data_IF_266421624282
#
_entry.id   IF_266421624282
#
_cell.length_a   1.000
_cell.length_b   1.000
_cell.length_c   1.000
_cell.angle_alpha   90.00
_cell.angle_beta   90.00
_cell.angle_gamma   90.00
#
_symmetry.space_group_name_H-M   'P 1'
#
loop_
_entity.id
_entity.type
_entity.pdbx_description
1 polymer ?
#
# COMPACT_ATOMS: atom_id res chain seq x y z
N UNK A 1 16.39 -26.63 1.94
CA UNK A 1 15.92 -25.65 2.45
C UNK A 1 14.62 -25.91 2.92
N UNK A 2 13.55 -24.76 3.42
CA UNK A 2 12.76 -24.93 4.49
C UNK A 2 11.80 -23.24 3.89
N UNK A 3 10.54 -23.94 4.02
CA UNK A 3 9.54 -22.32 4.17
C UNK A 3 8.43 -22.90 4.64
N UNK A 4 7.95 -21.90 5.19
CA UNK A 4 6.28 -21.90 6.31
C UNK A 4 5.72 -20.95 6.31
N UNK A 5 4.26 -21.02 5.97
CA UNK A 5 3.56 -20.31 5.74
C UNK A 5 2.32 -19.93 7.21
N UNK A 6 2.45 -18.67 6.79
CA UNK A 6 1.85 -17.39 7.91
C UNK A 6 0.51 -16.27 7.34
N UNK A 7 -0.40 -16.98 8.16
CA UNK A 7 -1.39 -15.60 8.05
C UNK A 7 -0.31 -14.22 8.43
N UNK A 8 -1.35 -13.10 7.15
CA UNK A 8 -1.16 -11.98 7.12
C UNK A 8 -1.12 -11.20 8.43
N UNK A 9 -2.30 -11.60 9.76
CA UNK A 9 -1.95 -11.02 10.50
C UNK A 9 -1.46 -11.39 11.42
N UNK A 10 -0.96 -12.30 11.31
CA UNK A 10 0.62 -12.52 12.54
C UNK A 10 1.96 -10.91 12.12
N UNK A 11 2.11 -11.15 13.07
CA UNK A 11 3.16 -9.63 13.36
C UNK A 11 4.51 -10.70 13.40
N UNK A 12 5.12 -10.89 12.00
CA UNK A 12 6.58 -11.59 12.75
C UNK A 12 7.86 -10.65 13.13
N UNK A 13 8.78 -11.18 13.79
CA UNK A 13 9.83 -10.57 13.84
C UNK A 13 10.77 -11.47 13.91
N UNK A 14 12.00 -10.85 13.14
CA UNK A 14 13.72 -11.54 13.21
C UNK A 14 13.94 -12.39 14.30
N UNK A 15 14.11 -13.51 14.61
CA UNK A 15 14.13 -14.94 15.25
C UNK A 15 13.14 -15.11 15.98
N UNK A 16 11.65 -14.90 15.94
CA UNK A 16 10.58 -14.84 16.64
C UNK A 16 10.08 -16.76 16.72
N UNK A 17 9.34 -17.14 17.35
CA UNK A 17 8.93 -18.32 16.75
C UNK A 17 8.31 -18.42 16.29
N UNK A 18 7.54 -19.18 15.16
CA UNK A 18 6.31 -19.50 14.27
C UNK A 18 5.81 -20.57 13.89
N UNK A 19 4.88 -20.96 13.80
CA UNK A 19 3.82 -21.97 13.63
C UNK A 19 4.66 -22.65 11.97
N UNK A 20 5.09 -23.77 12.34
CA UNK A 20 6.00 -24.34 10.88
C UNK A 20 4.45 -25.00 10.01
N UNK A 21 3.85 -24.84 9.45
CA UNK A 21 3.07 -24.96 8.40
C UNK A 21 3.61 -24.79 6.87
N UNK A 22 2.85 -25.53 6.19
CA UNK A 22 3.21 -25.54 4.69
C UNK A 22 1.80 -25.23 3.90
N UNK A 23 0.68 -25.48 4.74
CA UNK A 23 -0.63 -24.73 4.27
C UNK A 23 -1.09 -24.03 5.26
N UNK A 24 -2.15 -22.93 4.47
CA UNK A 24 -2.93 -22.13 5.22
C UNK A 24 -4.01 -21.98 4.41
N UNK A 25 -4.95 -22.02 5.34
CA UNK A 25 -6.72 -21.63 4.90
C UNK A 25 -6.54 -20.22 4.98
N UNK A 26 -7.42 -19.45 3.66
CA UNK A 26 -7.94 -18.20 3.72
C UNK A 26 -9.33 -18.39 3.41
N UNK A 27 -10.06 -16.91 3.41
CA UNK A 27 -11.24 -16.64 3.29
C UNK A 27 -11.26 -15.40 2.39
N UNK A 28 -11.84 -15.69 1.58
CA UNK A 28 -12.22 -14.05 0.65
C UNK A 28 -13.05 -13.90 -0.19
N UNK A 29 -13.62 -12.59 -0.73
CA UNK A 29 -14.56 -12.47 -1.28
C UNK A 29 -14.17 -12.00 -3.22
N UNK A 30 -15.23 -12.11 -4.02
CA UNK A 30 -14.60 -11.83 -4.97
C UNK A 30 -14.54 -10.51 -5.72
N UNK A 31 -13.00 -10.41 -6.19
CA UNK A 31 -13.05 -8.81 -6.65
C UNK A 31 -11.57 -8.61 -4.84
N UNK A 32 -11.68 -9.56 -4.17
CA UNK A 32 -11.05 -8.84 -2.69
C UNK A 32 -9.70 -9.49 -3.45
N UNK A 33 -8.55 -9.03 -2.47
CA UNK A 33 -7.14 -9.22 -2.83
C UNK A 33 -7.01 -9.17 -1.00
N UNK A 34 -6.49 -10.84 -1.21
CA UNK A 34 -6.13 -11.66 0.12
C UNK A 34 -4.32 -11.53 0.17
N UNK A 35 -4.10 -11.90 1.09
CA UNK A 35 -2.86 -11.98 1.37
C UNK A 35 -2.23 -13.25 2.64
N UNK A 36 -0.83 -13.76 2.22
CA UNK A 36 -0.03 -14.21 3.49
C UNK A 36 1.56 -14.14 3.11
N UNK A 37 2.18 -14.58 4.35
CA UNK A 37 3.32 -14.97 4.29
C UNK A 37 4.01 -15.87 4.66
N UNK A 38 5.47 -16.06 4.01
CA UNK A 38 6.36 -17.19 3.64
C UNK A 38 7.44 -16.70 4.74
N UNK A 39 7.76 -17.73 5.26
CA UNK A 39 9.09 -17.47 5.95
C UNK A 39 10.55 -18.60 5.52
N UNK A 40 11.52 -18.04 4.92
CA UNK A 40 12.24 -18.65 4.57
C UNK A 40 13.61 -18.79 6.45
N UNK A 41 13.58 -19.76 7.31
CA UNK A 41 14.18 -19.89 8.65
C UNK A 41 15.85 -19.89 8.43
N UNK A 42 16.22 -20.36 7.35
CA UNK A 42 17.79 -20.26 7.20
C UNK A 42 18.08 -20.18 5.90
N UNK A 43 19.53 -19.62 6.07
CA UNK A 43 20.41 -18.98 5.05
C UNK A 43 20.11 -19.24 3.47
N UNK A 44 20.06 -18.45 2.72
CA UNK A 44 19.79 -18.85 1.16
C UNK A 44 20.21 -17.81 0.40
N UNK A 45 20.46 -17.97 -0.71
CA UNK A 45 21.41 -17.04 -1.65
C UNK A 45 20.37 -17.43 -2.94
N UNK A 46 20.64 -16.71 -3.75
CA UNK A 46 20.47 -16.38 -5.43
C UNK A 46 18.53 -17.27 -5.25
N UNK A 47 17.44 -16.58 -4.46
CA UNK A 47 16.22 -17.34 -4.34
C UNK A 47 15.32 -16.00 -5.35
N UNK A 48 15.01 -16.78 -5.89
CA UNK A 48 13.78 -16.64 -7.03
C UNK A 48 12.59 -17.82 -6.54
N UNK A 49 11.37 -16.24 -6.29
CA UNK A 49 10.04 -17.00 -6.21
C UNK A 49 9.23 -16.41 -6.81
N UNK A 50 8.13 -17.51 -6.90
CA UNK A 50 6.84 -17.72 -8.17
C UNK A 50 5.84 -18.15 -7.82
N UNK A 51 4.61 -17.70 -7.95
CA UNK A 51 3.17 -18.36 -7.47
C UNK A 51 2.80 -19.06 -9.09
N UNK A 52 1.96 -20.31 -8.06
CA UNK A 52 1.04 -20.68 -9.32
C UNK A 52 -0.06 -21.24 -8.88
N UNK A 53 -1.17 -20.90 -9.01
CA UNK A 53 -2.63 -20.54 -9.44
C UNK A 53 -3.15 -20.24 -10.50
N UNK A 54 -4.69 -20.14 -10.13
CA UNK A 54 -5.49 -19.78 -11.73
C UNK A 54 -5.60 -18.34 -11.60
N UNK A 55 -4.69 -17.78 -10.66
CA UNK A 55 -5.06 -15.91 -10.24
C UNK A 55 -3.64 -15.19 -10.02
N UNK A 56 -3.77 -14.10 -10.35
CA UNK A 56 -2.28 -12.90 -10.41
C UNK A 56 -2.07 -12.71 -9.39
N UNK A 57 -0.91 -12.89 -9.13
CA UNK A 57 -0.24 -13.57 -7.56
C UNK A 57 1.49 -11.92 -7.87
N UNK A 58 1.05 -10.89 -6.44
CA UNK A 58 2.26 -10.31 -6.47
C UNK A 58 3.18 -10.58 -5.22
N UNK A 59 4.57 -11.01 -5.20
CA UNK A 59 5.50 -11.18 -4.78
C UNK A 59 6.30 -10.11 -4.04
N UNK A 60 6.64 -10.31 -2.76
CA UNK A 60 7.35 -9.24 -1.96
C UNK A 60 8.58 -9.86 -1.23
N UNK A 61 9.63 -9.33 -1.35
CA UNK A 61 10.77 -9.51 0.13
C UNK A 61 10.01 -8.86 0.57
N UNK A 62 10.72 -8.94 2.01
CA UNK A 62 10.36 -8.08 3.33
C UNK A 62 11.80 -7.75 3.78
N UNK A 63 11.84 -6.48 3.44
CA UNK A 63 13.39 -6.12 3.97
C UNK A 63 12.91 -5.72 5.30
N UNK A 64 14.07 -6.36 6.34
CA UNK A 64 14.29 -5.89 7.91
C UNK A 64 14.43 -4.71 8.45
N UNK A 65 13.70 -3.89 9.13
CA UNK A 65 14.22 -2.74 9.65
C UNK A 65 14.55 -2.51 10.76
N UNK A 66 15.46 -2.13 11.51
CA UNK A 66 16.02 -2.37 12.53
C UNK A 66 15.15 -1.33 13.38
N UNK A 67 14.57 -1.11 14.67
CA UNK A 67 13.79 0.01 15.49
C UNK A 67 14.73 0.08 16.45
N UNK A 68 15.42 1.37 16.90
CA UNK A 68 16.10 1.44 17.89
C UNK A 68 15.66 2.01 18.97
N UNK A 69 14.18 2.71 18.76
CA UNK A 69 13.46 3.18 19.96
C UNK A 69 12.19 3.96 19.62
N UNK A 70 11.28 3.04 20.72
CA UNK A 70 9.74 3.17 20.36
C UNK A 70 9.53 4.44 20.56
N UNK A 71 8.79 5.07 19.77
CA UNK A 71 7.95 6.59 20.12
C UNK A 71 6.58 6.25 21.45
N UNK A 72 6.45 5.28 21.85
CA UNK A 72 5.76 4.59 23.42
C UNK A 72 6.31 4.16 23.77
N UNK A 73 7.98 4.13 24.09
CA UNK A 73 8.69 3.42 25.00
C UNK A 73 8.27 2.02 25.48
N UNK A 74 7.54 1.32 24.53
CA UNK A 74 6.89 -0.26 24.74
C UNK A 74 7.75 -1.32 24.05
N UNK A 75 8.35 -0.96 23.19
CA UNK A 75 9.44 -1.85 22.07
C UNK A 75 10.78 -2.08 22.49
N UNK A 76 11.15 -2.70 23.22
CA UNK A 76 12.75 -3.24 22.68
C UNK A 76 12.88 -2.87 21.36
N UNK A 77 14.64 -2.98 21.68
CA UNK A 77 15.07 -2.93 19.51
C UNK A 77 14.67 -4.29 18.97
N UNK A 78 14.27 -4.37 18.07
CA UNK A 78 14.16 -5.60 17.12
C UNK A 78 13.65 -5.03 15.41
N UNK A 79 14.38 -6.04 15.22
CA UNK A 79 14.05 -6.15 13.69
C UNK A 79 12.64 -6.55 12.66
N UNK A 80 11.89 -6.02 12.14
CA UNK A 80 10.55 -6.30 11.88
C UNK A 80 10.41 -6.06 10.42
N UNK A 81 10.20 -7.23 9.78
CA UNK A 81 10.07 -7.00 8.21
C UNK A 81 8.61 -5.91 7.93
N UNK A 82 9.24 -5.10 6.95
CA UNK A 82 8.89 -3.88 7.11
C UNK A 82 8.53 -3.16 5.50
N UNK A 83 9.67 -3.59 5.04
CA UNK A 83 9.63 -2.35 3.64
C UNK A 83 9.47 -4.09 2.14
N UNK A 84 8.45 -3.77 2.13
CA UNK A 84 8.44 -4.45 0.51
C UNK A 84 8.88 -4.20 -0.52
N UNK A 85 10.29 -4.94 -1.03
CA UNK A 85 10.65 -5.34 -2.26
C UNK A 85 9.68 -6.02 -3.55
N UNK A 86 9.64 -5.89 -4.63
CA UNK A 86 8.85 -6.40 -5.62
C UNK A 86 9.95 -7.94 -5.51
N UNK A 87 9.70 -8.99 -5.92
CA UNK A 87 10.13 -10.05 -6.15
C UNK A 87 11.26 -10.35 -7.47
N UNK A 88 10.72 -9.55 -8.39
CA UNK A 88 11.40 -8.96 -9.84
C UNK A 88 12.59 -8.52 -9.32
N UNK A 89 12.24 -7.30 -8.56
CA UNK A 89 14.07 -6.56 -8.70
C UNK A 89 14.67 -6.76 -7.11
N UNK A 90 14.24 -8.01 -6.56
CA UNK A 90 15.37 -8.37 -5.65
C UNK A 90 16.98 -8.70 -5.66
N UNK A 91 17.16 -9.11 -6.40
CA UNK A 91 18.58 -9.62 -7.11
C UNK A 91 19.20 -7.86 -7.18
N UNK A 92 18.49 -6.70 -7.45
CA UNK A 92 19.27 -5.75 -7.89
C UNK A 92 19.37 -5.24 -6.36
N UNK A 93 18.77 -5.34 -5.47
CA UNK A 93 18.84 -4.79 -4.39
C UNK A 93 19.16 -6.06 -3.29
N UNK A 94 19.80 -7.15 -4.04
CA UNK A 94 20.38 -8.31 -2.72
C UNK A 94 19.30 -8.62 -1.59
N UNK A 95 18.03 -8.87 -2.17
CA UNK A 95 17.05 -8.72 -1.31
C UNK A 95 16.64 -10.54 -1.38
N UNK A 96 16.84 -11.21 -2.54
CA UNK A 96 17.08 -12.59 -2.48
C UNK A 96 17.88 -13.57 -1.96
N UNK A 97 19.06 -12.97 -1.30
CA UNK A 97 20.05 -13.45 0.05
C UNK A 97 19.80 -13.26 1.25
N UNK A 98 20.29 -14.07 1.97
CA UNK A 98 20.23 -13.54 3.75
C UNK A 98 21.40 -14.67 4.21
N UNK A 99 22.43 -14.04 4.16
CA UNK A 99 23.70 -14.79 5.61
C UNK A 99 22.93 -14.91 6.86
N UNK A 100 22.16 -13.86 7.52
CA UNK A 100 21.42 -14.48 8.64
C UNK A 100 20.65 -15.72 8.88
N UNK A 101 19.89 -16.01 7.73
CA UNK A 101 18.58 -17.39 7.73
C UNK A 101 17.96 -16.98 7.93
N UNK A 102 17.00 -15.97 7.56
CA UNK A 102 15.91 -15.70 7.86
C UNK A 102 15.19 -14.27 6.82
N UNK A 103 13.91 -14.79 5.92
CA UNK A 103 13.60 -13.90 5.08
C UNK A 103 12.51 -14.10 4.83
N UNK A 104 11.68 -12.94 4.71
CA UNK A 104 10.08 -13.28 4.59
C UNK A 104 9.60 -12.45 3.28
N UNK A 105 8.48 -13.48 2.54
CA UNK A 105 8.15 -13.04 1.77
C UNK A 105 6.48 -12.75 1.44
N UNK A 106 5.87 -11.37 1.32
CA UNK A 106 4.63 -11.13 1.37
C UNK A 106 3.94 -11.63 -0.09
N UNK A 107 2.90 -12.45 -0.06
CA UNK A 107 2.51 -12.58 -1.06
C UNK A 107 0.84 -12.42 -1.13
N UNK A 108 0.38 -11.39 -2.67
CA UNK A 108 -0.99 -10.86 -2.37
C UNK A 108 -1.53 -12.09 -3.88
N UNK A 109 -2.42 -11.62 -3.91
CA UNK A 109 -3.15 -12.63 -4.90
C UNK A 109 -4.83 -11.87 -4.78
N UNK A 110 -4.76 -11.62 -6.13
CA UNK A 110 -6.07 -10.67 -6.35
C UNK A 110 -7.22 -11.70 -7.05
N UNK A 111 -8.24 -12.06 -5.97
CA UNK A 111 -9.44 -12.61 -6.40
C UNK A 111 -10.35 -12.25 -7.50
N UNK A 112 -10.37 -12.54 -8.90
CA UNK A 112 -11.54 -12.07 -10.05
C UNK A 112 -12.87 -12.08 -9.38
N UNK A 113 -13.37 -11.00 -10.03
CA UNK A 113 -14.90 -10.39 -9.74
C UNK A 113 -15.60 -11.58 -10.57
N UNK A 114 -15.42 -12.29 -11.14
CA UNK A 114 -15.57 -13.27 -12.13
C UNK A 114 -15.40 -14.98 -11.46
N UNK A 115 -14.68 -14.71 -10.37
CA UNK A 115 -14.45 -16.10 -9.77
C UNK A 115 -15.25 -16.93 -9.76
N UNK A 116 -14.95 -18.47 -9.53
CA UNK A 116 -16.45 -19.35 -9.21
C UNK A 116 -16.18 -19.23 -7.54
N UNK A 117 -17.29 -19.42 -7.10
CA UNK A 117 -16.82 -19.83 -5.45
C UNK A 117 -16.69 -21.16 -5.17
N UNK A 118 -16.14 -20.99 -4.21
CA UNK A 118 -15.77 -22.02 -3.52
C UNK A 118 -13.97 -22.51 -3.25
N UNK A 119 -13.29 -23.38 -3.28
CA UNK A 119 -11.64 -23.91 -2.92
C UNK A 119 -11.20 -23.35 -4.01
N UNK A 120 -10.29 -22.69 -3.52
CA UNK A 120 -9.00 -22.57 -4.81
C UNK A 120 -7.83 -22.50 -3.95
N UNK A 121 -6.45 -22.91 -5.02
CA UNK A 121 -5.73 -23.38 -4.27
C UNK A 121 -4.01 -22.55 -4.90
N UNK A 122 -3.51 -21.39 -3.96
CA UNK A 122 -1.99 -21.01 -5.07
C UNK A 122 -1.35 -21.86 -4.19
N UNK A 123 0.15 -21.74 -5.05
CA UNK A 123 1.21 -22.55 -4.24
C UNK A 123 1.80 -21.38 -4.52
N UNK A 124 2.88 -20.98 -3.74
CA UNK A 124 4.30 -20.29 -3.52
C UNK A 124 5.11 -21.34 -3.55
N UNK A 125 6.30 -20.97 -4.61
CA UNK A 125 7.60 -21.98 -4.86
C UNK A 125 8.65 -20.90 -4.77
N UNK A 126 9.49 -21.43 -3.68
CA UNK A 126 10.88 -20.61 -3.55
C UNK A 126 12.06 -21.64 -4.32
N UNK A 127 12.80 -21.38 -4.99
CA UNK A 127 14.29 -21.86 -5.84
C UNK A 127 14.55 -20.63 -5.63
N UNK A 128 16.20 -22.06 -4.56
CA UNK A 128 17.93 -21.17 -4.20
C UNK A 128 18.57 -22.04 -4.69
N UNK A 129 20.19 -21.47 -4.04
CA UNK A 129 21.35 -22.08 -4.54
C UNK A 129 20.83 -23.31 -3.85
N UNK A 130 19.95 -23.55 -2.36
CA UNK A 130 20.18 -23.96 -1.07
C UNK A 130 19.07 -25.62 -1.75
N UNK A 131 18.28 -25.18 -2.72
CA UNK A 131 17.42 -26.34 -3.29
C UNK A 131 15.92 -25.12 -3.48
N UNK A 132 14.78 -26.05 -3.63
CA UNK A 132 13.15 -25.53 -4.13
C UNK A 132 12.58 -26.31 -3.17
N UNK A 133 11.47 -25.33 -2.53
CA UNK A 133 10.68 -25.50 -1.60
C UNK A 133 9.42 -24.98 -1.67
N UNK A 134 8.02 -25.40 -1.82
CA UNK A 134 6.97 -25.17 -1.80
C UNK A 134 6.04 -24.62 -0.18
N UNK A 135 4.89 -23.67 -0.41
CA UNK A 135 3.72 -23.96 0.28
C UNK A 135 2.66 -23.69 -0.11
N UNK A 136 1.58 -23.79 0.08
CA UNK A 136 0.22 -23.75 -0.41
C UNK A 136 -1.19 -22.94 0.33
N UNK A 137 -1.30 -21.81 0.08
CA UNK A 137 -2.54 -21.39 0.40
C UNK A 137 -4.01 -21.83 -0.28
N UNK A 138 -4.78 -22.51 1.31
CA UNK A 138 -6.54 -22.83 0.05
C UNK A 138 -6.87 -21.51 0.51
N UNK A 139 -7.83 -21.09 -0.52
CA UNK A 139 -8.69 -19.94 -0.50
C UNK A 139 -10.00 -20.00 -1.05
N UNK A 140 -11.23 -19.71 -0.01
CA UNK A 140 -12.27 -20.35 -0.05
C UNK A 140 -13.20 -18.87 -0.05
N UNK A 141 -13.00 -19.00 -1.87
CA UNK A 141 -13.49 -17.73 -2.49
C UNK A 141 -15.40 -17.70 -2.01
N UNK A 142 -16.06 -16.92 -1.29
CA UNK A 142 -17.64 -16.31 -0.95
C UNK A 142 -18.66 -16.34 -2.29
N UNK A 143 -19.64 -16.38 -2.19
CA UNK A 143 -20.52 -16.54 -3.29
C UNK A 143 -20.99 -14.97 -3.27
N UNK A 144 -20.25 -13.91 -2.72
CA UNK A 144 -20.47 -12.67 -3.59
C UNK A 144 -19.48 -11.96 -4.39
N UNK A 145 -19.40 -10.75 -4.43
CA UNK A 145 -18.39 -9.69 -4.96
C UNK A 145 -18.41 -8.85 -4.55
N UNK A 146 -17.07 -8.27 -3.72
CA UNK A 146 -16.95 -6.89 -3.56
C UNK A 146 -16.85 -5.47 -4.43
N UNK A 147 -17.77 -4.24 -4.05
CA UNK A 147 -18.00 -3.52 -5.00
C UNK A 147 -16.78 -3.14 -5.32
N UNK A 148 -16.69 -2.39 -6.52
CA UNK A 148 -15.46 -1.85 -6.84
C UNK A 148 -15.58 -0.34 -6.47
N UNK A 149 -16.51 0.24 -6.11
CA UNK A 149 -16.41 1.62 -5.46
C UNK A 149 -16.42 1.25 -3.63
N UNK A 150 -15.85 1.42 -3.10
CA UNK A 150 -15.32 1.79 -1.19
C UNK A 150 -16.88 2.12 -1.03
N UNK A 151 -17.71 1.66 -0.44
CA UNK A 151 -18.55 2.02 0.51
C UNK A 151 -18.21 2.36 1.27
N UNK A 152 -17.29 2.54 2.05
CA UNK A 152 -16.73 3.75 3.10
C UNK A 152 -15.81 4.27 2.91
N UNK A 153 -16.48 5.97 2.98
CA UNK A 153 -15.59 7.22 2.84
C UNK A 153 -14.45 7.15 3.91
N UNK A 154 -12.88 7.21 3.14
CA UNK A 154 -11.91 6.86 3.33
C UNK A 154 -11.34 8.62 3.23
N UNK A 155 -10.05 8.50 4.02
CA UNK A 155 -9.12 9.83 3.97
C UNK A 155 -7.79 9.49 4.42
N UNK A 156 -7.38 9.25 3.49
CA UNK A 156 -5.41 9.30 3.52
C UNK A 156 -4.82 10.20 3.25
N UNK A 157 -3.91 10.80 4.40
CA UNK A 157 -2.93 11.84 3.73
C UNK A 157 -1.48 11.19 3.32
N UNK A 158 -0.98 11.85 1.67
CA UNK A 158 0.06 11.60 1.36
C UNK A 158 0.90 12.54 2.18
N UNK A 159 1.94 12.19 2.54
CA UNK A 159 3.49 12.65 3.32
C UNK A 159 3.88 13.27 2.09
N UNK A 160 3.65 13.91 1.89
CA UNK A 160 4.27 14.88 1.04
C UNK A 160 6.21 15.41 1.67
N UNK A 161 6.26 15.20 2.53
CA UNK A 161 7.56 15.51 3.35
C UNK A 161 8.33 14.66 2.95
N UNK A 162 7.96 13.47 2.72
CA UNK A 162 8.64 11.84 2.19
C UNK A 162 8.95 11.92 0.76
N UNK A 163 8.13 12.92 0.07
CA UNK A 163 8.71 12.71 -1.83
C UNK A 163 9.94 13.55 -1.34
N UNK A 164 11.02 12.73 -2.05
CA UNK A 164 12.45 13.45 -2.07
C UNK A 164 12.46 13.81 -3.30
N UNK A 165 12.12 14.99 -4.08
CA UNK A 165 12.83 15.12 -5.09
C UNK A 165 12.70 16.95 -5.11
N UNK A 166 14.18 17.78 -5.37
CA UNK A 166 14.04 19.37 -5.47
C UNK A 166 13.39 19.68 -7.17
N UNK A 167 13.42 18.81 -7.81
CA UNK A 167 12.87 19.04 -9.14
C UNK A 167 11.21 19.56 -9.13
N UNK A 168 10.76 20.13 -9.56
CA UNK A 168 8.55 19.74 -8.96
C UNK A 168 8.35 19.22 -10.19
N UNK A 169 8.73 18.90 -11.05
CA UNK A 169 7.90 17.98 -11.89
C UNK A 169 8.36 16.24 -11.90
N UNK A 170 9.62 16.10 -11.84
CA UNK A 170 9.67 14.57 -10.66
C UNK A 170 8.75 14.37 -9.29
N UNK A 171 8.69 15.70 -8.93
CA UNK A 171 7.88 15.59 -7.30
C UNK A 171 6.62 15.31 -7.75
N UNK A 172 5.84 16.26 -8.82
CA UNK A 172 4.16 16.01 -9.08
C UNK A 172 4.91 14.97 -9.92
N UNK A 173 5.14 13.84 -10.91
CA UNK A 173 4.65 12.88 -10.65
C UNK A 173 4.86 10.92 -10.03
N UNK A 174 5.75 11.51 -8.87
CA UNK A 174 5.72 10.57 -7.34
C UNK A 174 4.70 10.95 -6.75
N UNK A 175 4.21 12.09 -6.55
CA UNK A 175 2.60 12.45 -5.99
C UNK A 175 2.00 11.57 -6.87
N UNK A 176 1.68 11.93 -8.00
CA UNK A 176 0.49 11.27 -8.74
C UNK A 176 0.73 9.44 -8.42
N UNK A 177 1.98 9.21 -8.73
CA UNK A 177 2.01 7.76 -8.40
C UNK A 177 1.41 6.92 -7.19
N UNK A 178 1.87 7.87 -5.95
CA UNK A 178 1.48 7.68 -4.65
C UNK A 178 -0.02 7.74 -4.46
N UNK A 179 -0.93 8.60 -5.44
CA UNK A 179 -2.36 9.47 -5.62
C UNK A 179 -2.82 7.86 -6.01
N UNK A 180 -2.50 7.12 -7.61
CA UNK A 180 -2.96 5.78 -8.17
C UNK A 180 -2.75 4.51 -6.89
N UNK A 181 -1.69 4.78 -6.41
CA UNK A 181 -1.37 3.55 -5.26
C UNK A 181 -1.70 3.47 -4.42
N UNK A 182 -2.63 4.23 -3.99
CA UNK A 182 -3.79 4.85 -2.88
C UNK A 182 -4.87 4.22 -2.73
N UNK A 183 -5.54 4.69 -4.64
CA UNK A 183 -6.99 4.07 -5.49
C UNK A 183 -6.90 2.72 -5.63
N UNK A 184 -5.51 2.55 -5.69
CA UNK A 184 -5.70 0.83 -6.22
C UNK A 184 -5.97 -0.12 -4.81
N UNK A 185 -5.49 0.47 -4.08
CA UNK A 185 -5.59 0.11 -2.72
C UNK A 185 -7.31 0.67 -1.43
N UNK A 186 -8.24 1.21 -2.25
CA UNK A 186 -9.09 1.63 -2.23
C UNK A 186 -8.83 2.67 -1.24
N UNK A 187 -8.10 3.38 -0.80
CA UNK A 187 -7.80 4.44 0.02
C UNK A 187 -8.03 5.89 -0.59
N UNK A 188 -8.88 6.91 -0.01
CA UNK A 188 -9.10 8.20 -1.03
C UNK A 188 -7.79 9.11 -0.25
N UNK A 189 -6.94 9.32 -1.73
CA UNK A 189 -6.07 10.35 -1.25
C UNK A 189 -7.09 12.23 -0.81
N UNK A 190 -6.57 12.24 0.61
CA UNK A 190 -7.23 13.24 1.25
C UNK A 190 -6.63 14.59 0.78
N UNK A 191 -5.85 14.91 -0.15
CA UNK A 191 -5.45 16.11 -0.91
C UNK A 191 -6.04 16.27 -2.30
N UNK A 192 -6.68 16.60 -3.00
CA UNK A 192 -6.98 16.98 -4.26
C UNK A 192 -5.23 17.58 -5.32
N UNK A 193 -5.20 18.41 -4.38
CA UNK A 193 -3.38 18.52 -5.10
C UNK A 193 -2.20 18.66 -3.50
N UNK A 194 -1.38 18.79 -4.40
CA UNK A 194 -0.20 18.54 -3.21
C UNK A 194 -0.09 20.47 -2.91
N UNK A 195 0.32 20.12 -1.78
CA UNK A 195 0.42 21.59 -1.01
C UNK A 195 1.54 22.59 -1.62
N UNK A 196 0.76 23.49 -1.54
CA UNK A 196 1.77 24.58 -2.19
C UNK A 196 1.10 24.69 -3.76
N UNK A 197 0.39 24.09 -4.57
CA UNK A 197 -0.48 24.49 -5.79
C UNK A 197 -1.73 25.06 -5.72
N UNK A 198 -1.99 25.81 -6.07
CA UNK A 198 -3.33 26.90 -5.90
C UNK A 198 -3.65 26.86 -7.43
N UNK A 199 -3.72 26.41 -8.35
CA UNK A 199 -4.50 26.73 -9.59
C UNK A 199 -5.77 26.43 -9.35
N UNK A 200 -6.39 27.00 -9.79
CA UNK A 200 -8.36 27.25 -9.86
C UNK A 200 -8.40 26.01 -11.26
N UNK A 201 -7.66 26.07 -12.30
CA UNK A 201 -8.71 25.56 -13.34
C UNK A 201 -7.35 24.01 -13.27
N UNK A 202 -6.39 23.82 -12.14
CA UNK A 202 -5.77 22.71 -11.99
C UNK A 202 -6.77 21.92 -10.85
N UNK A 203 -7.09 22.47 -10.03
CA UNK A 203 -8.17 22.08 -9.06
C UNK A 203 -9.31 21.30 -9.88
N UNK A 204 -9.67 22.06 -10.81
CA UNK A 204 -11.40 22.08 -11.56
C UNK A 204 -10.64 20.58 -11.74
N UNK A 205 -9.58 20.75 -13.10
CA UNK A 205 -9.28 19.30 -13.78
C UNK A 205 -9.29 17.97 -12.81
N UNK A 206 -8.17 18.07 -11.81
CA UNK A 206 -7.76 16.79 -10.86
C UNK A 206 -9.22 16.29 -10.37
N UNK A 207 -10.52 17.31 -9.80
CA UNK A 207 -11.54 17.02 -9.30
C UNK A 207 -12.10 16.55 -10.41
N UNK A 208 -12.11 17.13 -11.63
CA UNK A 208 -12.88 16.11 -12.63
C UNK A 208 -12.61 14.53 -12.50
N UNK A 209 -11.43 14.22 -12.59
CA UNK A 209 -10.91 12.98 -12.36
C UNK A 209 -11.26 12.15 -11.69
N UNK A 210 -11.03 12.55 -10.41
CA UNK A 210 -11.67 12.15 -9.03
C UNK A 210 -12.83 11.62 -8.93
N UNK A 211 -13.46 12.62 -9.45
CA UNK A 211 -15.18 12.36 -9.05
C UNK A 211 -15.46 11.24 -10.53
N UNK A 212 -15.19 11.39 -11.71
CA UNK A 212 -15.28 10.10 -12.39
C UNK A 212 -14.46 8.85 -12.12
N UNK A 213 -13.25 8.51 -11.20
CA UNK A 213 -12.71 7.14 -10.51
C UNK A 213 -13.74 6.86 -9.14
N UNK A 214 -14.26 5.55 -10.15
CA UNK A 214 -15.33 4.71 -8.34
C UNK A 214 -14.17 4.43 -7.80
N UNK A 215 -13.43 4.29 -7.62
CA UNK A 215 -12.08 4.07 -6.71
C UNK A 215 -11.84 5.00 -5.43
N UNK A 216 -12.35 6.37 -6.02
CA UNK A 216 -12.31 7.62 -4.95
C UNK A 216 -13.56 8.10 -4.37
N UNK A 217 -13.77 7.50 -3.19
CA UNK A 217 -14.75 8.04 -2.63
C UNK A 217 -15.01 9.57 -1.94
N UNK A 218 -13.65 9.90 -1.94
CA UNK A 218 -13.64 11.75 -1.49
C UNK A 218 -12.70 11.78 -1.69
N UNK A 219 -12.49 13.28 -1.52
CA UNK A 219 -11.07 14.65 -1.09
C UNK A 219 -11.14 15.74 -0.56
N UNK A 220 -10.35 16.28 -0.20
CA UNK A 220 -10.60 17.59 0.29
C UNK A 220 -10.72 18.86 -1.01
N UNK A 221 -10.77 20.15 -1.07
CA UNK A 221 -10.15 21.04 -1.79
C UNK A 221 -9.37 21.40 -1.46
N UNK A 222 -8.41 22.18 -1.91
CA UNK A 222 -7.50 22.36 -1.35
C UNK A 222 -7.60 23.97 -0.93
N UNK A 223 -6.57 24.32 0.37
CA UNK A 223 -6.95 26.01 0.95
C UNK A 223 -5.74 26.26 1.02
N UNK A 224 -5.68 27.40 0.94
CA UNK A 224 -4.44 28.23 1.31
C UNK A 224 -4.65 28.76 2.73
N UNK A 225 -3.21 28.77 2.89
CA UNK A 225 -3.15 29.58 4.22
C UNK A 225 -2.15 30.77 4.25
N UNK A 226 -2.37 31.78 5.00
CA UNK A 226 -1.08 32.56 5.28
C UNK A 226 -0.51 32.95 6.83
N UNK A 227 0.17 33.36 7.52
CA UNK A 227 0.59 33.76 8.46
C UNK A 227 0.39 35.14 8.67
N UNK A 228 -0.65 35.36 9.61
CA UNK A 228 -0.60 37.01 10.17
C UNK A 228 -0.13 37.35 11.45
N UNK A 229 0.90 38.21 11.47
CA UNK A 229 2.01 38.07 12.51
C UNK A 229 1.53 39.56 13.58
N UNK A 230 0.18 39.97 13.05
CA UNK A 230 -0.43 41.02 13.84
C UNK A 230 -1.72 40.86 14.49
N UNK A 231 -2.44 39.61 14.66
CA UNK A 231 -3.47 39.61 15.07
C UNK A 231 -4.01 38.34 16.35
N UNK A 232 -2.38 37.69 16.29
CA UNK A 232 -2.23 36.59 17.11
C UNK A 232 -1.07 36.40 17.34
N UNK A 233 -0.88 35.86 18.80
CA UNK A 233 0.69 35.47 19.63
C UNK A 233 0.75 34.68 18.52
N UNK A 234 2.20 35.52 17.63
CA UNK A 234 3.53 34.53 16.87
C UNK A 234 2.75 33.32 16.02
N UNK A 235 2.42 33.68 15.18
CA UNK A 235 2.97 32.63 14.04
C UNK A 235 1.36 31.43 13.82
N UNK A 236 0.15 31.96 14.10
CA UNK A 236 -1.03 31.03 13.96
C UNK A 236 -1.15 31.22 12.48
N UNK A 237 -1.57 30.23 11.45
CA UNK A 237 -2.32 29.96 10.22
C UNK A 237 -3.48 30.65 10.08
N UNK A 238 -3.79 31.38 9.36
CA UNK A 238 -5.24 31.69 8.99
C UNK A 238 -5.30 31.24 7.77
N UNK A 239 -6.46 30.95 7.56
CA UNK A 239 -7.64 30.70 6.10
C UNK A 239 -7.26 32.01 5.64
N UNK A 240 -7.04 31.87 4.02
CA UNK A 240 -7.19 32.55 2.92
C UNK A 240 -8.43 32.59 2.23
N UNK A 241 -9.41 33.22 2.57
CA UNK A 241 -11.20 32.98 2.50
C UNK A 241 -11.24 33.63 1.00
N UNK A 242 -10.92 34.84 0.47
CA UNK A 242 -10.87 34.63 -0.78
C UNK A 242 -10.74 34.07 -2.12
N UNK A 243 -9.52 33.24 -1.21
CA UNK A 243 -8.76 32.31 -2.17
C UNK A 243 -10.32 30.96 -2.35
N UNK A 244 -10.11 30.72 -1.15
CA UNK A 244 -11.35 29.88 -0.77
C UNK A 244 -13.07 30.19 -1.60
N UNK A 245 -13.25 31.55 -1.52
CA UNK A 245 -14.43 31.80 -1.92
C UNK A 245 -14.22 31.77 -3.58
N UNK A 246 -13.12 31.82 -4.47
CA UNK A 246 -12.95 32.13 -5.55
C UNK A 246 -13.03 30.31 -5.90
N UNK A 247 -12.26 29.70 -5.73
CA UNK A 247 -12.54 28.28 -5.33
C UNK A 247 -13.97 27.82 -5.28
N UNK A 248 -14.34 28.04 -4.61
CA UNK A 248 -15.55 27.59 -4.35
C UNK A 248 -16.81 27.77 -5.37
N UNK A 249 -16.50 29.20 -6.19
CA UNK A 249 -17.56 29.88 -6.74
C UNK A 249 -17.23 29.09 -8.39
N UNK A 250 -16.11 28.68 -8.55
CA UNK A 250 -15.20 28.11 -9.66
C UNK A 250 -15.83 26.65 -10.04
N UNK A 251 -15.77 26.18 -8.60
CA UNK A 251 -16.90 24.55 -8.75
C UNK A 251 -17.97 24.77 -8.77
N UNK A 252 -18.88 25.86 -8.37
CA UNK A 252 -20.55 25.65 -8.04
C UNK A 252 -20.39 26.05 -9.46
N UNK A 253 -19.68 26.89 -9.91
CA UNK A 253 -20.15 27.14 -11.67
C UNK A 253 -19.88 26.22 -12.76
N UNK A 254 -18.69 25.27 -12.22
CA UNK A 254 -18.71 24.33 -13.19
C UNK A 254 -19.48 22.59 -12.70
N UNK A 255 -20.03 22.69 -11.65
CA UNK A 255 -20.92 21.35 -10.97
C UNK A 255 -21.74 21.78 -12.19
N UNK A 256 -21.49 20.67 -13.22
CA UNK A 256 -22.97 20.09 -13.98
C UNK A 256 -24.15 19.60 -13.34
N UNK A 257 -24.70 20.28 -12.84
CA UNK A 257 -26.48 18.91 -12.07
C UNK A 257 -26.63 17.70 -12.93
N UNK A 258 -25.75 16.79 -12.23
CA UNK A 258 -26.46 15.44 -12.79
C UNK A 258 -26.76 14.68 -11.27
#
# INVERSE_FOLDING_TARGET
MELYILSNTVKHRFGDSFGRGTRLSLVGARGERVAFQAILPKPFHNAFAEADGEWDAEIFWERYVKLSASSSGVTAEREYPDVMVDASRAEKFKDNTSERGEGVLWCFVTIPADAAAGRHTVRLEVTADEGKVAVEAEIEVLDFCLPEQNGNVTSFAIREDMIKSADPGEFRKKYDELVEEHLHYRLSPTKLLPYGTWGIEEALSEARKRTADVRCAAYSLPYKTFREDTIYEKGQECLDTDYLRKLLTAFAENSTDE
#
